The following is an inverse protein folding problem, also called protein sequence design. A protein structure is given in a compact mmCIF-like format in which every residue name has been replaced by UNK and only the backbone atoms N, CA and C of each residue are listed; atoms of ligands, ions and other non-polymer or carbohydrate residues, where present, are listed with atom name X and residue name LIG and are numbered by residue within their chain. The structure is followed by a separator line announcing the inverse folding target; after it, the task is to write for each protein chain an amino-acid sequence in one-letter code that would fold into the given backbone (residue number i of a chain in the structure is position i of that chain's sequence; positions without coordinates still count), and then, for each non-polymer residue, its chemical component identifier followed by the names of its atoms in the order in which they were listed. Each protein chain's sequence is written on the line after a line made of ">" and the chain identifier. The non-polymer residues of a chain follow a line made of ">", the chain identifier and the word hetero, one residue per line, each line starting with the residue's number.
data_IF_727206784698
#
_entry.id   IF_727206784698
#
_cell.length_a   1.000
_cell.length_b   1.000
_cell.length_c   1.000
_cell.angle_alpha   90.00
_cell.angle_beta   90.00
_cell.angle_gamma   90.00
#
_symmetry.space_group_name_H-M   'P 1'
#
loop_
_entity.id
_entity.type
_entity.pdbx_description
1 polymer ?
#
# COMPACT_ATOMS: atom_id res chain seq x y z
N UNK A 1 57.20 -11.27 16.90
CA UNK A 1 55.50 -10.95 16.36
C UNK A 1 55.38 -10.31 15.18
N UNK A 2 55.36 -11.75 14.23
CA UNK A 2 55.00 -10.69 13.30
C UNK A 2 53.45 -10.00 12.42
N UNK A 3 53.31 -8.48 12.63
CA UNK A 3 52.12 -8.09 12.33
C UNK A 3 51.66 -8.63 10.85
N UNK A 4 50.60 -9.35 11.14
CA UNK A 4 49.54 -10.51 9.65
C UNK A 4 49.54 -8.71 8.98
N UNK A 5 49.94 -7.90 8.07
CA UNK A 5 49.82 -6.97 7.20
C UNK A 5 48.48 -7.17 6.48
N UNK A 6 48.81 -8.88 5.63
CA UNK A 6 47.94 -9.27 5.03
C UNK A 6 46.36 -9.18 5.17
N UNK A 7 46.39 -9.94 6.67
CA UNK A 7 44.86 -10.06 7.55
C UNK A 7 44.28 -8.61 7.59
N UNK A 8 45.01 -7.73 7.84
CA UNK A 8 44.56 -6.38 7.87
C UNK A 8 43.83 -5.72 6.63
N UNK A 9 44.65 -6.17 5.84
CA UNK A 9 44.44 -5.79 4.67
C UNK A 9 43.03 -6.00 4.00
N UNK A 10 42.62 -7.70 4.34
CA UNK A 10 41.56 -8.68 3.72
C UNK A 10 40.93 -8.44 4.44
N UNK A 11 40.58 -7.90 6.09
CA UNK A 11 39.53 -7.62 6.59
C UNK A 11 39.21 -5.76 6.26
N UNK A 12 39.77 -5.13 5.92
CA UNK A 12 39.54 -3.97 5.31
C UNK A 12 38.94 -3.96 4.41
N UNK A 13 39.19 -4.63 3.08
CA UNK A 13 38.51 -4.83 2.00
C UNK A 13 36.88 -5.53 2.18
N UNK A 14 37.00 -6.66 2.94
CA UNK A 14 35.91 -7.57 3.73
C UNK A 14 34.78 -6.08 4.10
N UNK A 15 35.50 -5.59 5.19
CA UNK A 15 34.36 -4.61 6.09
C UNK A 15 34.22 -2.90 4.75
N UNK A 16 34.85 -2.83 4.37
CA UNK A 16 34.41 -1.77 2.97
C UNK A 16 33.47 -2.47 1.73
N UNK A 17 33.35 -3.45 1.39
CA UNK A 17 33.09 -4.61 0.35
C UNK A 17 31.50 -4.63 1.40
N UNK A 18 31.29 -4.75 2.57
CA UNK A 18 30.18 -4.82 3.30
C UNK A 18 29.30 -3.91 3.57
N UNK A 19 30.28 -3.06 4.29
CA UNK A 19 29.32 -1.80 4.00
C UNK A 19 28.87 -1.02 2.69
N UNK A 20 29.43 -1.34 1.82
CA UNK A 20 28.76 -1.01 0.14
C UNK A 20 27.81 -1.08 -0.25
N UNK A 21 27.40 -2.91 0.25
CA UNK A 21 26.36 -3.40 -0.06
C UNK A 21 25.21 -3.26 1.04
N UNK A 22 25.11 -2.89 2.56
CA UNK A 22 24.55 -2.46 3.14
C UNK A 22 23.63 -1.12 2.77
N UNK A 23 24.63 -0.34 2.16
CA UNK A 23 24.51 1.09 2.12
C UNK A 23 23.39 0.82 0.48
N UNK A 24 23.92 0.12 -0.25
CA UNK A 24 23.02 -0.04 -1.68
C UNK A 24 22.07 -0.79 -1.33
N UNK A 25 21.42 -1.96 -0.59
CA UNK A 25 20.29 -2.47 0.09
C UNK A 25 19.21 -1.88 0.83
N UNK A 26 20.14 -0.97 1.29
CA UNK A 26 19.05 0.38 2.07
C UNK A 26 18.53 1.31 1.44
N UNK A 27 19.49 1.73 0.50
CA UNK A 27 18.99 3.03 -0.81
C UNK A 27 17.77 2.24 -1.30
N UNK A 28 18.23 1.22 -1.98
CA UNK A 28 17.02 0.13 -2.85
C UNK A 28 15.60 0.30 -2.36
N UNK A 29 15.61 -0.16 -0.94
CA UNK A 29 14.70 -0.57 0.12
C UNK A 29 13.75 0.78 0.58
N UNK A 30 14.43 1.84 0.17
CA UNK A 30 14.18 3.40 0.64
C UNK A 30 13.24 3.80 -0.62
N UNK A 31 14.02 3.71 -1.71
CA UNK A 31 13.37 3.71 -2.93
C UNK A 31 12.04 3.17 -3.34
N UNK A 32 12.28 1.59 -3.21
CA UNK A 32 10.61 0.93 -3.00
C UNK A 32 9.47 1.57 -2.43
N UNK A 33 10.10 1.63 -0.98
CA UNK A 33 8.80 2.60 0.09
C UNK A 33 8.13 3.78 -0.35
N UNK A 34 9.07 4.40 -1.02
CA UNK A 34 8.78 5.80 -2.05
C UNK A 34 8.23 5.43 -2.62
N UNK A 35 8.18 4.89 -3.56
CA UNK A 35 7.36 4.73 -4.89
C UNK A 35 6.31 3.71 -4.60
N UNK A 36 6.42 3.04 -3.90
CA UNK A 36 4.83 2.32 -3.00
C UNK A 36 4.19 3.90 -2.52
N UNK A 37 4.10 4.52 -1.36
CA UNK A 37 3.88 5.84 -0.93
C UNK A 37 3.35 6.72 -2.00
N UNK A 38 3.62 7.08 -3.61
CA UNK A 38 3.48 7.91 -4.20
C UNK A 38 2.26 7.37 -5.04
N UNK A 39 2.40 5.48 -5.36
CA UNK A 39 1.99 4.68 -5.88
C UNK A 39 0.48 4.75 -5.13
N UNK A 40 0.01 4.50 -3.68
CA UNK A 40 -0.72 4.96 -3.08
C UNK A 40 -1.21 6.07 -3.18
N UNK A 41 -0.42 7.48 -3.06
CA UNK A 41 -1.09 9.00 -2.96
C UNK A 41 -1.97 9.13 -4.27
N UNK A 42 -1.39 8.54 -5.36
CA UNK A 42 -1.99 8.39 -6.66
C UNK A 42 -3.14 7.64 -6.76
N UNK A 43 -3.55 6.56 -6.60
CA UNK A 43 -4.64 5.57 -6.40
C UNK A 43 -5.26 6.46 -5.38
N UNK A 44 -5.63 6.70 -4.39
CA UNK A 44 -6.19 7.64 -3.35
C UNK A 44 -6.78 9.26 -4.38
N UNK A 45 -5.76 9.50 -5.35
CA UNK A 45 -6.62 10.66 -6.49
C UNK A 45 -7.33 10.07 -6.86
N UNK A 46 -6.97 9.22 -7.84
CA UNK A 46 -7.68 8.60 -8.85
C UNK A 46 -9.12 8.54 -8.58
N UNK A 47 -9.13 7.35 -7.45
CA UNK A 47 -10.67 6.71 -6.54
C UNK A 47 -11.68 8.44 -6.40
N UNK A 48 -11.09 9.53 -6.11
CA UNK A 48 -12.06 10.71 -5.68
C UNK A 48 -12.24 11.39 -6.54
N UNK A 49 -11.68 11.40 -8.37
CA UNK A 49 -11.47 11.93 -9.19
C UNK A 49 -12.28 11.43 -9.98
N UNK A 50 -13.15 9.48 -9.59
CA UNK A 50 -13.89 8.72 -10.24
C UNK A 50 -14.83 9.23 -9.44
N UNK A 51 -14.59 9.42 -8.00
CA UNK A 51 -16.18 9.56 -7.22
C UNK A 51 -17.28 10.96 -8.27
N UNK A 52 -15.82 12.44 -8.14
CA UNK A 52 -16.49 13.07 -8.35
C UNK A 52 -17.40 13.46 -9.97
N UNK A 53 -16.43 12.19 -10.40
CA UNK A 53 -17.10 12.31 -12.27
C UNK A 53 -18.35 11.40 -12.29
N UNK A 54 -18.44 10.30 -11.16
CA UNK A 54 -19.58 9.53 -11.14
C UNK A 54 -21.16 10.25 -10.74
N UNK A 55 -20.72 11.11 -9.52
CA UNK A 55 -21.89 12.19 -9.02
C UNK A 55 -22.04 13.14 -9.86
N UNK A 56 -21.13 14.15 -10.69
CA UNK A 56 -21.78 14.76 -11.62
C UNK A 56 -22.38 14.53 -12.65
N UNK A 57 -21.71 12.88 -13.45
CA UNK A 57 -22.99 12.19 -14.26
C UNK A 57 -24.29 12.33 -14.13
N UNK A 58 -24.59 11.38 -12.79
CA UNK A 58 -25.79 11.20 -12.00
C UNK A 58 -26.53 12.32 -11.81
N UNK A 59 -26.04 13.09 -11.09
CA UNK A 59 -26.74 14.56 -11.10
C UNK A 59 -27.02 15.29 -12.15
N UNK A 60 -26.21 15.45 -13.41
CA UNK A 60 -26.81 16.11 -14.87
C UNK A 60 -27.47 14.73 -15.94
N UNK A 61 -27.86 14.06 -15.48
CA UNK A 61 -28.63 12.85 -16.10
C UNK A 61 -27.70 12.29 -17.07
N UNK A 62 -26.64 12.24 -17.29
CA UNK A 62 -25.41 11.81 -17.82
C UNK A 62 -24.82 10.73 -18.40
N UNK A 63 -24.92 9.75 -19.07
CA UNK A 63 -24.47 8.49 -19.17
C UNK A 63 -23.66 8.39 -20.21
N UNK A 64 -22.02 8.22 -19.10
CA UNK A 64 -20.86 8.12 -20.13
C UNK A 64 -20.12 7.12 -19.29
N UNK A 65 -21.01 5.67 -19.70
CA UNK A 65 -19.99 4.45 -19.36
C UNK A 65 -18.12 4.26 -19.05
N UNK A 66 -18.42 4.81 -20.77
CA UNK A 66 -17.15 4.50 -21.43
C UNK A 66 -15.78 5.37 -21.20
N UNK A 67 -16.16 6.39 -20.43
CA UNK A 67 -15.30 7.31 -19.28
C UNK A 67 -15.31 6.50 -17.59
N UNK A 68 -16.05 6.27 -17.45
CA UNK A 68 -16.20 5.64 -15.92
C UNK A 68 -15.19 4.38 -16.20
N UNK A 69 -15.57 3.84 -17.01
CA UNK A 69 -14.61 2.45 -17.39
C UNK A 69 -13.06 2.68 -17.61
N UNK A 70 -12.56 3.77 -18.34
CA UNK A 70 -11.44 4.22 -18.15
C UNK A 70 -10.80 4.68 -17.41
N UNK A 71 -11.46 5.01 -16.19
CA UNK A 71 -10.74 5.65 -14.82
C UNK A 71 -10.56 4.51 -14.48
N UNK A 72 -11.74 3.42 -14.19
CA UNK A 72 -11.41 2.18 -13.64
C UNK A 72 -10.06 1.30 -13.90
N UNK A 73 -10.78 1.04 -15.24
CA UNK A 73 -8.89 0.86 -15.77
C UNK A 73 -7.75 1.34 -15.59
N UNK A 74 -7.72 2.82 -15.08
CA UNK A 74 -6.46 3.60 -14.94
C UNK A 74 -6.42 2.83 -13.25
N UNK A 75 -7.27 3.10 -12.52
CA UNK A 75 -7.34 2.28 -10.82
C UNK A 75 -6.70 1.30 -10.50
N UNK A 76 -6.82 0.31 -11.61
CA UNK A 76 -6.80 -0.61 -11.39
C UNK A 76 -5.00 -1.48 -12.18
N UNK A 77 -4.83 -0.41 -13.22
CA UNK A 77 -3.30 -0.72 -13.33
C UNK A 77 -2.61 0.19 -11.98
N UNK A 78 -2.90 0.92 -11.19
CA UNK A 78 -2.16 1.49 -9.92
C UNK A 78 -2.17 0.68 -9.05
N UNK A 79 -3.36 -0.67 -9.06
CA UNK A 79 -2.90 -1.15 -8.03
C UNK A 79 -2.22 -2.35 -8.46
N UNK A 80 -2.16 -2.64 -9.20
CA UNK A 80 -1.00 -3.73 -9.92
C UNK A 80 -0.04 -3.32 -9.63
N UNK A 81 0.79 -2.36 -10.01
CA UNK A 81 1.74 -1.22 -9.73
C UNK A 81 2.22 -1.65 -8.26
N UNK A 82 1.19 -1.22 -7.24
CA UNK A 82 1.01 -1.57 -5.75
C UNK A 82 1.75 -2.90 -5.42
N UNK A 83 1.09 -3.72 -5.71
CA UNK A 83 1.15 -5.23 -5.61
C UNK A 83 2.60 -5.60 -5.98
N UNK A 84 3.24 -5.44 -7.60
CA UNK A 84 4.13 -5.50 -7.86
C UNK A 84 5.21 -4.81 -6.80
N UNK A 85 4.83 -2.95 -6.17
CA UNK A 85 5.84 -2.75 -5.33
C UNK A 85 6.11 -3.58 -3.96
N UNK A 86 5.00 -4.33 -3.60
CA UNK A 86 4.87 -4.64 -2.76
C UNK A 86 5.65 -6.54 -2.49
N UNK A 87 5.60 -6.68 -3.51
CA UNK A 87 6.18 -8.42 -4.01
C UNK A 87 7.73 -7.70 -3.63
N UNK A 88 8.64 -6.69 -4.83
CA UNK A 88 9.62 -6.52 -4.59
C UNK A 88 10.51 -5.59 -3.16
N UNK A 89 9.35 -5.28 -2.41
CA UNK A 89 9.48 -4.82 -0.62
C UNK A 89 9.98 -6.05 -0.36
N UNK A 90 8.79 -7.02 -0.12
CA UNK A 90 9.06 -8.50 0.46
C UNK A 90 10.12 -9.20 -0.11
N UNK A 91 10.43 -9.48 -1.23
CA UNK A 91 11.70 -10.16 -1.54
C UNK A 91 13.17 -9.33 -0.89
N UNK A 92 12.85 -7.75 -0.95
CA UNK A 92 14.49 -7.35 -0.46
C UNK A 92 14.39 -7.49 1.31
N UNK A 93 13.31 -8.11 1.49
CA UNK A 93 13.16 -8.23 3.19
C UNK A 93 13.86 -9.72 3.29
N UNK A 94 13.43 -10.80 2.44
CA UNK A 94 14.30 -12.15 3.18
C UNK A 94 15.21 -11.81 2.38
N UNK A 95 16.17 -11.22 2.15
CA UNK A 95 17.67 -11.27 2.15
C UNK A 95 18.50 -11.33 3.26
N UNK A 96 18.07 -10.89 4.61
CA UNK A 96 18.60 -10.59 5.83
C UNK A 96 18.19 -11.74 7.06
N UNK A 97 17.43 -12.86 6.91
CA UNK A 97 17.22 -13.65 7.93
C UNK A 97 17.37 -15.25 7.81
N UNK A 98 18.24 -16.16 8.78
CA UNK A 98 18.28 -16.85 9.08
C UNK A 98 17.50 -17.18 10.73
N UNK A 99 16.51 -17.07 10.71
CA UNK A 99 15.76 -17.60 12.06
C UNK A 99 14.72 -17.77 12.07
N UNK A 100 13.66 -18.56 12.19
CA UNK A 100 12.31 -18.65 11.87
C UNK A 100 11.22 -18.10 13.08
N UNK A 101 11.14 -16.57 12.68
CA UNK A 101 9.72 -15.98 13.59
C UNK A 101 8.83 -16.06 12.51
N UNK A 102 7.77 -16.70 12.84
CA UNK A 102 6.45 -16.54 11.62
C UNK A 102 5.09 -15.57 12.02
N UNK A 103 6.06 -14.42 11.62
CA UNK A 103 4.77 -13.39 11.72
C UNK A 103 4.51 -13.78 10.12
N UNK A 104 3.00 -14.42 9.88
CA UNK A 104 2.67 -14.18 8.52
C UNK A 104 2.08 -12.43 9.16
N UNK A 105 2.64 -12.09 8.14
CA UNK A 105 2.37 -10.56 7.30
C UNK A 105 1.07 -10.71 6.93
N UNK A 106 -0.77 -11.19 7.47
CA UNK A 106 -1.91 -10.68 7.15
C UNK A 106 -1.44 -9.29 6.13
N UNK A 107 -2.08 -8.23 5.61
CA UNK A 107 -2.02 -7.42 5.35
C UNK A 107 -3.71 -7.50 6.11
N UNK A 108 -4.08 -7.34 6.96
CA UNK A 108 -5.33 -6.65 7.68
C UNK A 108 -5.30 -5.31 7.24
N UNK A 109 -6.32 -4.79 6.96
CA UNK A 109 -6.44 -3.09 6.28
C UNK A 109 -6.91 -2.47 7.55
N UNK A 110 -5.24 -2.09 8.12
CA UNK A 110 -5.63 -1.12 9.84
C UNK A 110 -6.22 0.61 8.91
N UNK A 111 -7.29 0.38 8.96
CA UNK A 111 -8.46 1.53 9.13
C UNK A 111 -7.15 2.37 10.09
N UNK A 112 -6.95 3.42 9.77
CA UNK A 112 -6.50 5.11 10.45
C UNK A 112 -7.50 4.81 11.83
N UNK A 113 -6.70 4.39 12.87
CA UNK A 113 -6.86 4.75 14.31
C UNK A 113 -8.37 4.19 14.19
N UNK A 114 -8.74 3.35 14.79
CA UNK A 114 -10.30 3.03 15.02
C UNK A 114 -10.24 3.59 16.69
N UNK A 115 -10.42 4.92 16.99
CA UNK A 115 -11.93 5.20 17.47
C UNK A 115 -12.85 4.48 17.22
N UNK A 116 -13.19 3.60 18.67
CA UNK A 116 -14.22 2.85 18.76
C UNK A 116 -15.78 3.15 18.30
N UNK A 117 -15.86 3.02 16.88
CA UNK A 117 -16.72 3.66 16.00
C UNK A 117 -17.93 3.14 16.25
N UNK A 118 -18.80 3.41 17.38
CA UNK A 118 -20.23 2.61 17.49
C UNK A 118 -20.77 2.25 16.07
N UNK A 119 -21.01 1.04 15.65
CA UNK A 119 -22.22 0.49 14.36
C UNK A 119 -23.35 0.25 14.64
N UNK A 120 -24.10 1.05 13.82
CA UNK A 120 -25.89 0.97 13.84
C UNK A 120 -26.40 0.12 12.60
N UNK A 121 -27.38 -0.38 12.87
CA UNK A 121 -27.61 -1.54 11.86
C UNK A 121 -28.76 -0.41 10.70
N UNK A 122 -28.40 -1.14 9.47
CA UNK A 122 -29.44 -0.64 8.44
C UNK A 122 -30.94 -1.19 8.43
N UNK A 123 -31.81 0.31 8.12
CA UNK A 123 -33.16 -0.50 8.90
C UNK A 123 -34.15 -0.87 6.97
N UNK A 124 -33.31 -0.72 5.94
CA UNK A 124 -33.48 -1.64 5.17
C UNK A 124 -33.07 -2.74 4.36
N UNK A 125 -31.40 -3.15 5.04
CA UNK A 125 -31.33 -4.41 4.64
C UNK A 125 -30.29 -5.28 5.62
N UNK A 126 -30.60 -4.62 7.23
CA UNK A 126 -29.94 -4.96 8.13
C UNK A 126 -27.89 -5.07 8.12
N UNK A 127 -27.55 -4.45 7.17
CA UNK A 127 -26.25 -4.61 6.85
C UNK A 127 -25.61 -3.36 8.48
N UNK A 128 -24.33 -3.96 9.18
CA UNK A 128 -24.02 -3.01 9.87
C UNK A 128 -22.97 -2.25 9.49
N UNK A 129 -23.34 -0.90 9.82
CA UNK A 129 -23.03 0.27 9.12
C UNK A 129 -22.18 1.33 10.39
N UNK A 130 -21.18 1.62 10.34
CA UNK A 130 -20.54 2.99 10.94
C UNK A 130 -21.55 4.25 11.47
N UNK A 131 -21.62 4.64 12.76
CA UNK A 131 -22.87 5.98 13.02
C UNK A 131 -22.48 6.71 12.45
N UNK A 132 -21.34 7.59 11.81
CA UNK A 132 -21.55 8.67 11.28
C UNK A 132 -21.58 8.93 9.72
N UNK A 133 -22.27 7.28 9.07
CA UNK A 133 -22.01 7.03 7.41
C UNK A 133 -24.08 7.75 8.04
N UNK A 134 -23.42 8.51 6.45
CA UNK A 134 -25.47 9.11 6.31
C UNK A 134 -26.09 8.05 5.24
N UNK A 135 -25.14 7.21 4.54
CA UNK A 135 -25.89 6.21 3.54
C UNK A 135 -25.17 4.84 3.86
N UNK A 136 -26.04 3.67 3.44
CA UNK A 136 -25.76 2.27 3.62
C UNK A 136 -24.88 2.02 2.43
N UNK A 137 -23.60 1.20 3.05
CA UNK A 137 -22.74 1.10 1.96
C UNK A 137 -23.02 -0.27 1.32
N UNK A 138 -23.86 -1.05 1.99
CA UNK A 138 -24.30 -2.09 0.82
C UNK A 138 -25.84 -1.99 -0.09
N UNK A 139 -26.69 -1.42 0.32
CA UNK A 139 -28.13 -1.28 0.15
C UNK A 139 -28.58 0.13 -0.57
N UNK A 140 -27.29 1.24 0.06
CA UNK A 140 -28.01 2.68 -0.85
C UNK A 140 -29.15 3.26 0.38
N UNK A 141 -29.59 3.03 1.35
CA UNK A 141 -30.56 3.69 2.29
C UNK A 141 -29.90 4.76 3.09
N UNK A 142 -30.59 5.30 3.42
CA UNK A 142 -30.34 6.47 4.03
C UNK A 142 -30.67 6.18 5.44
N UNK A 143 -29.40 6.65 6.53
CA UNK A 143 -29.36 5.71 7.58
C UNK A 143 -29.88 6.40 8.89
#
# INVERSE_FOLDING_TARGET
>A
MSFDLDKLFATGSQLAGSAKKTASDLAYKGKIRMDLMNAQARLNKAQRQLGSLVYSLVKNGEENRALVQKYVDAIDRIQLEIAQLKEQMAAAQTQQNAAPATTSYVYEYTEEEQEETEHRHCHQCGNEVQEDALFCDRCGAQL
#
